data_IF_186730418974
#
_entry.id   IF_186730418974
#
_cell.length_a   1.000
_cell.length_b   1.000
_cell.length_c   1.000
_cell.angle_alpha   90.00
_cell.angle_beta   90.00
_cell.angle_gamma   90.00
#
_symmetry.space_group_name_H-M   'P 1'
#
loop_
_entity.id
_entity.type
_entity.pdbx_description
1 polymer ?
#
# COMPACT_ATOMS: atom_id res chain seq x y z
N UNK A 1 10.82 30.35 -26.40
CA UNK A 1 10.46 29.11 -27.00
C UNK A 1 10.83 27.79 -26.41
N UNK A 2 10.34 26.44 -26.46
CA UNK A 2 11.11 25.52 -25.44
C UNK A 2 9.94 25.19 -23.98
N UNK A 3 9.11 25.93 -23.94
CA UNK A 3 7.91 25.70 -22.32
C UNK A 3 6.93 24.30 -22.57
N UNK A 4 6.47 23.86 -23.72
CA UNK A 4 5.55 22.28 -23.47
C UNK A 4 6.09 21.29 -22.93
N UNK A 5 7.62 20.94 -22.63
CA UNK A 5 7.98 19.72 -21.80
C UNK A 5 7.59 20.03 -20.11
N UNK A 6 8.23 21.28 -20.22
CA UNK A 6 8.27 21.34 -18.56
C UNK A 6 7.25 21.43 -17.68
N UNK A 7 5.95 21.57 -18.27
CA UNK A 7 4.57 21.68 -17.77
C UNK A 7 4.04 20.50 -18.10
N UNK A 8 4.19 19.46 -18.95
CA UNK A 8 3.42 18.10 -18.98
C UNK A 8 4.43 17.20 -18.00
N UNK A 9 5.69 17.68 -17.98
CA UNK A 9 7.07 16.77 -16.91
C UNK A 9 6.51 16.98 -15.63
N UNK A 10 6.20 18.16 -15.27
CA UNK A 10 5.53 18.80 -13.97
C UNK A 10 4.06 18.26 -13.47
N UNK A 11 3.41 17.97 -14.60
CA UNK A 11 1.54 16.85 -14.01
C UNK A 11 2.34 16.13 -14.28
N UNK A 12 3.17 15.15 -14.81
CA UNK A 12 3.55 13.25 -15.12
C UNK A 12 4.22 13.36 -13.45
N UNK A 13 5.14 14.20 -13.05
CA UNK A 13 6.21 14.18 -11.88
C UNK A 13 4.60 14.32 -10.71
N UNK A 14 3.72 15.14 -11.11
CA UNK A 14 2.57 15.40 -9.68
C UNK A 14 2.05 14.30 -9.50
N UNK A 15 1.83 13.34 -10.75
CA UNK A 15 0.95 12.21 -11.09
C UNK A 15 2.10 10.67 -10.28
N UNK A 16 3.22 11.23 -10.63
CA UNK A 16 4.17 9.80 -10.07
C UNK A 16 4.42 10.22 -8.24
N UNK A 17 4.71 11.45 -8.17
CA UNK A 17 4.39 11.55 -6.95
C UNK A 17 2.82 11.14 -5.58
N UNK A 18 1.90 11.22 -6.56
CA UNK A 18 0.85 10.76 -6.37
C UNK A 18 0.52 9.48 -5.87
N UNK A 19 0.96 8.53 -7.16
CA UNK A 19 1.32 6.55 -7.53
C UNK A 19 2.38 6.27 -6.17
N UNK A 20 3.43 7.16 -5.85
CA UNK A 20 4.39 6.46 -4.95
C UNK A 20 3.46 6.87 -3.66
N UNK A 21 3.10 7.80 -3.23
CA UNK A 21 2.18 7.96 -1.92
C UNK A 21 1.12 7.29 -1.73
N UNK A 22 0.04 6.49 -2.75
CA UNK A 22 -1.05 5.49 -3.08
C UNK A 22 -0.05 4.05 -2.72
N UNK A 23 0.55 4.10 -3.24
CA UNK A 23 1.39 2.40 -2.70
C UNK A 23 1.98 2.48 -1.70
N UNK A 24 2.50 3.66 -0.89
CA UNK A 24 2.98 3.82 0.39
C UNK A 24 2.00 3.63 1.25
N UNK A 25 0.65 4.50 0.89
CA UNK A 25 -0.13 4.13 1.99
C UNK A 25 -1.02 2.20 2.16
N UNK A 26 -0.92 1.95 1.03
CA UNK A 26 -1.56 0.55 0.53
C UNK A 26 -0.83 -0.49 1.44
N UNK A 27 1.15 -0.32 1.47
CA UNK A 27 2.12 -0.73 1.97
C UNK A 27 1.94 -1.04 3.24
N UNK A 28 1.89 0.43 3.86
CA UNK A 28 1.67 0.43 5.27
C UNK A 28 0.51 0.12 5.87
N UNK A 29 -0.50 -0.07 5.80
CA UNK A 29 -1.85 -0.50 5.24
C UNK A 29 -1.82 -2.17 5.68
N UNK A 30 -1.20 -2.64 4.35
CA UNK A 30 -0.70 -3.93 4.47
C UNK A 30 0.60 -4.50 5.77
N UNK A 31 1.09 -3.64 6.19
CA UNK A 31 2.42 -4.04 6.93
C UNK A 31 1.69 -4.48 8.23
N UNK A 32 0.22 -2.91 8.91
CA UNK A 32 -0.10 -3.33 9.72
C UNK A 32 -1.34 -4.07 9.90
N UNK A 33 -1.73 -4.82 8.85
CA UNK A 33 -2.75 -6.52 9.19
C UNK A 33 -1.80 -6.97 9.15
N UNK A 34 -0.60 -7.19 8.75
CA UNK A 34 0.14 -8.30 8.66
C UNK A 34 0.71 -8.62 10.14
N UNK A 35 1.24 -7.69 10.82
CA UNK A 35 1.56 -7.32 12.03
C UNK A 35 0.68 -7.63 12.73
N UNK A 36 -0.96 -7.24 12.73
CA UNK A 36 -1.61 -7.82 13.68
C UNK A 36 -2.23 -8.88 13.00
N UNK A 37 -2.29 -9.96 12.33
CA UNK A 37 -2.59 -11.18 11.96
C UNK A 37 -1.35 -12.01 12.48
N UNK A 38 -0.32 -11.51 12.17
CA UNK A 38 1.30 -12.48 13.24
C UNK A 38 1.01 -12.25 14.74
N UNK A 39 0.62 -11.24 15.55
CA UNK A 39 0.51 -10.86 16.74
C UNK A 39 -0.92 -11.81 17.34
N UNK A 40 -2.24 -11.97 16.83
CA UNK A 40 -3.33 -12.55 16.96
C UNK A 40 -2.69 -14.26 16.80
N UNK A 41 -2.51 -14.61 15.43
CA UNK A 41 -2.29 -15.99 15.26
C UNK A 41 -1.04 -16.67 16.57
N UNK A 42 0.27 -15.61 16.93
CA UNK A 42 0.75 -15.68 17.82
C UNK A 42 -0.02 -16.31 19.25
N UNK A 43 -0.62 -15.04 19.26
CA UNK A 43 -0.91 -15.27 21.35
C UNK A 43 -2.07 -16.58 21.20
N UNK A 44 -3.28 -16.62 20.04
CA UNK A 44 -3.83 -17.93 19.65
C UNK A 44 -3.15 -19.35 19.74
N UNK A 45 -1.52 -19.14 19.06
CA UNK A 45 -1.43 -20.52 18.84
C UNK A 45 -0.61 -20.74 20.73
N UNK A 46 -0.06 -19.48 21.85
CA UNK A 46 0.65 -19.98 22.75
C UNK A 46 -0.58 -20.01 23.69
N UNK A 47 -1.72 -19.60 23.57
CA UNK A 47 -2.99 -19.70 25.27
C UNK A 47 -3.51 -21.15 24.42
N UNK A 48 -3.38 -21.71 22.96
CA UNK A 48 -4.17 -23.01 22.94
C UNK A 48 -2.94 -24.00 23.28
N UNK A 49 -1.98 -23.55 22.85
CA UNK A 49 -0.89 -24.83 23.27
C UNK A 49 -0.76 -24.92 25.28
N UNK A 50 -0.79 -23.72 25.81
CA UNK A 50 -0.86 -23.80 27.35
C UNK A 50 -2.12 -24.51 27.86
N UNK A 51 -3.26 -24.61 27.23
CA UNK A 51 -3.78 -25.11 27.80
C UNK A 51 -4.51 -26.64 27.10
N UNK A 52 -4.49 -26.85 25.90
CA UNK A 52 -4.49 -28.29 25.28
C UNK A 52 -3.80 -29.31 24.89
N UNK A 53 -2.91 -29.24 25.79
CA UNK A 53 -1.81 -30.22 26.02
C UNK A 53 -1.37 -31.07 24.69
N UNK A 54 -1.37 -30.13 23.49
CA UNK A 54 -1.45 -30.65 21.89
C UNK A 54 -0.40 -32.00 22.09
N UNK A 55 -1.06 -33.12 21.30
CA UNK A 55 0.22 -34.16 20.70
C UNK A 55 1.25 -33.45 19.60
N UNK A 56 2.24 -33.99 19.55
CA UNK A 56 3.48 -33.40 18.51
C UNK A 56 2.99 -33.20 17.01
N UNK A 57 1.77 -34.31 16.53
CA UNK A 57 1.28 -34.17 15.60
C UNK A 57 0.43 -32.37 15.30
N UNK A 58 0.20 -32.24 15.98
CA UNK A 58 -0.98 -30.89 16.01
C UNK A 58 -0.23 -29.63 16.33
N UNK A 59 0.92 -29.84 16.71
CA UNK A 59 2.06 -28.83 16.77
C UNK A 59 2.77 -28.32 15.61
N UNK A 60 3.21 -29.35 14.92
CA UNK A 60 3.82 -29.10 13.87
C UNK A 60 2.33 -28.43 12.62
N UNK A 61 1.44 -29.04 12.90
CA UNK A 61 0.40 -28.29 11.94
C UNK A 61 -0.09 -26.92 12.10
N UNK A 62 -0.35 -26.83 13.09
CA UNK A 62 -0.30 -25.09 14.44
C UNK A 62 0.77 -24.37 13.22
N UNK A 63 2.00 -24.81 13.52
CA UNK A 63 3.66 -24.17 13.36
C UNK A 63 3.36 -23.81 11.84
N UNK A 64 3.56 -24.98 11.08
CA UNK A 64 3.44 -24.77 9.31
C UNK A 64 2.21 -24.17 9.07
N UNK A 65 0.86 -24.68 9.51
CA UNK A 65 -0.53 -23.46 9.09
C UNK A 65 0.23 -22.06 9.39
N UNK A 66 0.69 -21.98 10.68
CA UNK A 66 1.01 -19.85 10.97
C UNK A 66 2.03 -19.67 10.28
N UNK A 67 3.20 -20.55 9.23
CA UNK A 67 4.10 -19.74 8.33
C UNK A 67 3.31 -20.04 7.29
N UNK A 68 2.55 -20.91 6.60
CA UNK A 68 1.96 -20.27 5.08
C UNK A 68 0.81 -19.54 5.60
N UNK A 69 0.12 -19.49 6.49
CA UNK A 69 -0.96 -17.83 6.77
C UNK A 69 -0.13 -16.83 6.46
N UNK A 70 0.32 -16.49 7.35
CA UNK A 70 1.77 -15.23 7.24
C UNK A 70 2.70 -14.84 5.84
N UNK A 71 2.61 -16.02 5.62
CA UNK A 71 3.27 -15.75 4.18
C UNK A 71 2.29 -15.66 2.89
N UNK A 72 0.97 -16.51 2.89
CA UNK A 72 0.12 -16.12 2.00
C UNK A 72 -0.41 -14.63 2.20
N UNK A 73 -0.34 -14.16 3.66
CA UNK A 73 -1.20 -12.92 3.59
C UNK A 73 0.21 -11.76 3.21
N UNK A 74 1.32 -12.21 3.03
CA UNK A 74 2.39 -11.18 3.18
C UNK A 74 2.47 -11.22 1.40
N UNK A 75 2.42 -12.29 0.80
CA UNK A 75 2.41 -12.37 -0.44
C UNK A 75 0.98 -11.93 -1.67
N UNK A 76 -0.17 -11.68 -0.84
CA UNK A 76 -1.58 -11.68 -1.00
C UNK A 76 -1.21 -9.56 -1.22
N UNK A 77 -0.87 -9.40 0.06
CA UNK A 77 -1.33 -7.66 0.71
C UNK A 77 0.14 -7.22 0.46
N UNK A 78 1.60 -7.39 1.09
CA UNK A 78 2.47 -6.90 1.15
C UNK A 78 3.23 -6.82 -0.19
N UNK A 79 3.41 -7.85 -1.02
CA UNK A 79 4.08 -8.13 -2.03
C UNK A 79 4.04 -7.43 -3.52
N UNK A 80 2.84 -7.05 -3.56
CA UNK A 80 2.65 -6.33 -4.91
C UNK A 80 2.85 -4.96 -4.95
N UNK A 81 2.27 -4.28 -3.23
CA UNK A 81 2.11 -2.91 -3.17
C UNK A 81 3.85 -2.60 -3.04
N UNK A 82 4.54 -3.66 -2.68
CA UNK A 82 6.07 -3.19 -2.20
C UNK A 82 7.07 -3.53 -3.88
N UNK A 83 6.61 -4.33 -5.12
CA UNK A 83 7.39 -4.65 -5.90
C UNK A 83 6.32 -3.27 -6.87
N UNK A 84 5.58 -2.64 -6.66
CA UNK A 84 4.87 -1.60 -7.29
C UNK A 84 5.59 -0.30 -6.36
N UNK A 85 5.93 -0.37 -5.51
CA UNK A 85 6.44 0.70 -4.91
C UNK A 85 7.99 1.11 -5.31
N UNK A 86 8.80 0.04 -5.52
CA UNK A 86 10.35 -0.22 -6.37
C UNK A 86 10.35 -0.06 -7.45
N UNK A 87 8.89 -0.22 -8.17
CA UNK A 87 9.17 0.65 -9.76
C UNK A 87 9.36 -1.07 -10.19
N UNK A 88 9.08 -2.31 -9.73
CA UNK A 88 9.17 -3.36 -10.09
C UNK A 88 8.54 -3.99 -10.12
N UNK A 89 7.79 -3.99 -11.26
CA UNK A 89 6.08 -4.79 -11.32
C UNK A 89 5.20 -3.91 -12.41
N UNK A 90 3.76 -4.24 -12.49
CA UNK A 90 2.62 -3.52 -13.07
C UNK A 90 2.71 -2.24 -12.34
N UNK A 91 2.78 -1.30 -12.32
CA UNK A 91 2.39 0.21 -11.52
C UNK A 91 0.82 0.26 -12.80
N UNK A 92 0.35 1.34 -11.59
CA UNK A 92 -1.40 1.79 -12.54
C UNK A 92 -0.67 2.45 -13.67
N UNK A 93 -1.36 2.61 -14.59
CA UNK A 93 -1.22 3.61 -15.67
C UNK A 93 -1.68 5.43 -15.11
N UNK A 94 -0.73 5.64 -15.80
CA UNK A 94 -1.24 7.20 -15.90
C UNK A 94 -2.59 7.65 -15.96
N UNK A 95 -3.18 6.58 -17.04
CA UNK A 95 -5.23 7.21 -17.26
C UNK A 95 -5.49 6.21 -15.79
N UNK A 96 -5.13 5.20 -15.24
CA UNK A 96 -5.77 4.72 -14.30
C UNK A 96 -5.47 5.94 -13.07
N UNK A 97 -4.10 6.49 -12.75
CA UNK A 97 -3.72 7.05 -11.72
C UNK A 97 -4.97 8.42 -11.91
N UNK A 98 -5.21 8.77 -12.96
CA UNK A 98 -6.04 10.21 -13.14
C UNK A 98 -7.30 9.62 -12.80
N UNK A 99 -8.22 8.11 -13.12
CA UNK A 99 -9.48 7.80 -12.63
C UNK A 99 -9.33 8.11 -11.09
N UNK A 100 -8.60 7.45 -10.23
CA UNK A 100 -8.78 7.49 -9.08
C UNK A 100 -8.09 9.06 -8.41
N UNK A 101 -7.33 9.66 -9.34
CA UNK A 101 -7.82 11.04 -8.66
C UNK A 101 -8.68 11.51 -8.96
N UNK A 102 -9.17 11.66 -10.26
CA UNK A 102 -10.60 12.39 -10.68
C UNK A 102 -11.83 11.94 -9.63
N UNK A 103 -11.95 10.58 -9.11
CA UNK A 103 -12.67 10.17 -7.97
C UNK A 103 -12.81 11.15 -6.28
N UNK A 104 -11.93 11.00 -6.27
CA UNK A 104 -11.44 12.07 -5.01
C UNK A 104 -11.85 14.07 -5.52
N UNK A 105 -11.50 14.28 -6.79
CA UNK A 105 -11.24 15.65 -7.40
C UNK A 105 -12.02 15.72 -8.66
N UNK A 106 -13.41 15.80 -8.22
CA UNK A 106 -14.54 15.76 -9.33
C UNK A 106 -14.53 16.82 -10.47
N UNK A 107 -14.23 17.72 -10.06
CA UNK A 107 -13.97 19.48 -10.75
C UNK A 107 -12.59 19.16 -11.73
N UNK A 108 -11.74 17.94 -11.01
CA UNK A 108 -10.19 18.53 -12.07
C UNK A 108 -10.13 16.94 -12.96
N UNK A 109 -11.11 15.96 -12.83
CA UNK A 109 -10.99 14.41 -13.80
C UNK A 109 -11.54 14.80 -14.93
N UNK A 110 -12.15 15.40 -15.54
CA UNK A 110 -12.38 15.33 -17.19
C UNK A 110 -11.31 16.02 -17.55
N UNK A 111 -10.76 17.07 -17.06
CA UNK A 111 -9.37 17.73 -17.27
C UNK A 111 -8.25 17.02 -17.40
N UNK A 112 -8.31 16.41 -16.31
CA UNK A 112 -6.96 15.00 -16.30
C UNK A 112 -7.01 14.29 -17.25
N UNK A 113 -8.41 13.63 -17.81
CA UNK A 113 -7.96 12.68 -18.66
C UNK A 113 -8.15 12.84 -20.39
N UNK A 114 -8.50 14.11 -20.79
CA UNK A 114 -8.21 14.79 -21.45
C UNK A 114 -7.25 15.85 -22.01
N UNK A 115 -5.94 15.68 -20.94
CA UNK A 115 -5.46 16.12 -21.49
C UNK A 115 -4.03 15.03 -21.45
N UNK A 116 -4.53 14.10 -20.91
CA UNK A 116 -3.69 12.64 -21.27
C UNK A 116 -3.91 12.11 -22.81
N UNK A 117 -5.22 11.88 -22.65
CA UNK A 117 -5.74 11.85 -23.93
C UNK A 117 -5.05 12.96 -24.82
N UNK A 118 -5.36 13.98 -24.97
CA UNK A 118 -5.29 14.85 -26.35
C UNK A 118 -2.99 14.80 -26.29
N UNK A 119 -2.40 14.52 -25.20
CA UNK A 119 -0.89 14.37 -25.03
C UNK A 119 -0.72 12.83 -26.29
N UNK A 120 -1.57 12.03 -25.81
CA UNK A 120 -1.53 10.89 -26.62
C UNK A 120 -1.68 10.67 -28.22
N UNK A 121 -2.72 11.62 -28.63
CA UNK A 121 -3.13 12.18 -30.12
C UNK A 121 -1.43 12.73 -30.52
N UNK A 122 -1.46 13.93 -30.14
CA UNK A 122 -0.22 14.70 -30.57
C UNK A 122 0.83 13.79 -30.24
N UNK A 123 1.33 13.04 -29.81
CA UNK A 123 2.84 11.66 -30.02
C UNK A 123 2.55 10.86 -31.70
N UNK A 124 1.03 11.06 -31.76
CA UNK A 124 0.85 10.26 -32.71
C UNK A 124 0.67 10.96 -34.17
N UNK A 125 0.14 12.40 -34.24
CA UNK A 125 -0.01 12.78 -35.21
C UNK A 125 0.75 14.43 -34.92
N UNK A 126 1.98 14.03 -35.69
CA UNK A 126 2.93 15.42 -35.28
C UNK A 126 2.83 16.58 -36.55
N UNK A 127 1.74 16.31 -37.39
CA UNK A 127 1.45 17.51 -38.17
C UNK A 127 0.60 18.41 -37.47
N UNK A 128 0.16 17.95 -36.71
CA UNK A 128 -0.47 19.48 -35.44
C UNK A 128 0.06 19.74 -34.03
N UNK A 129 1.44 19.06 -33.80
CA UNK A 129 1.86 19.18 -32.46
C UNK A 129 2.12 20.22 -31.44
N UNK A 130 2.23 21.17 -32.08
CA UNK A 130 2.56 22.55 -31.91
C UNK A 130 1.00 23.46 -31.18
N UNK A 131 0.06 23.09 -31.75
CA UNK A 131 -1.01 23.47 -31.55
C UNK A 131 -1.67 23.01 -30.06
N UNK A 132 -1.74 21.56 -30.58
CA UNK A 132 -2.39 20.64 -29.74
C UNK A 132 -1.23 20.97 -28.22
N UNK A 133 0.17 21.22 -28.29
CA UNK A 133 0.56 21.77 -27.25
C UNK A 133 0.18 22.56 -25.86
N UNK A 134 -0.04 23.96 -26.65
CA UNK A 134 -0.29 24.84 -26.81
C UNK A 134 -1.61 24.92 -25.71
N UNK A 135 -2.58 24.16 -26.25
CA UNK A 135 -3.81 23.66 -25.82
C UNK A 135 -3.60 22.88 -24.36
N UNK A 136 -2.74 21.96 -24.51
CA UNK A 136 -2.16 21.33 -23.21
C UNK A 136 -1.94 21.72 -21.96
N UNK A 137 -0.93 22.78 -22.66
CA UNK A 137 -0.02 23.59 -21.18
C UNK A 137 -1.32 24.61 -20.37
N UNK A 138 -2.34 25.20 -21.48
CA UNK A 138 -3.47 25.98 -20.96
C UNK A 138 -4.14 25.32 -19.87
N UNK A 139 -4.63 23.98 -20.36
CA UNK A 139 -5.46 22.75 -19.17
C UNK A 139 -4.44 22.49 -18.09
N UNK A 140 -3.30 22.18 -18.68
CA UNK A 140 -2.72 22.14 -17.34
C UNK A 140 -1.99 23.34 -16.53
N UNK A 141 -2.02 24.34 -17.12
CA UNK A 141 -2.17 25.71 -16.00
C UNK A 141 -3.00 26.15 -15.08
N UNK A 142 -4.35 25.09 -15.57
CA UNK A 142 -5.67 25.52 -14.39
C UNK A 142 -5.61 24.29 -13.93
N UNK A 143 -4.72 23.06 -13.70
CA UNK A 143 -4.77 22.40 -12.84
C UNK A 143 -3.40 22.31 -11.62
N UNK A 144 -2.65 23.55 -12.25
CA UNK A 144 -1.21 23.80 -10.84
C UNK A 144 -1.65 23.66 -10.10
N UNK A 145 -2.81 24.27 -9.12
CA UNK A 145 -2.97 24.39 -7.60
C UNK A 145 -3.33 23.24 -7.08
N UNK A 146 -3.82 21.83 -7.70
CA UNK A 146 -3.91 21.02 -6.99
C UNK A 146 -3.14 20.13 -6.88
N UNK A 147 -2.86 19.96 -5.39
CA UNK A 147 -2.05 18.70 -5.21
C UNK A 147 -2.15 17.21 -5.01
N UNK A 148 -2.15 16.82 -6.30
CA UNK A 148 -2.59 14.99 -6.20
C UNK A 148 -2.47 14.30 -5.10
N UNK A 149 -1.07 14.23 -4.13
CA UNK A 149 -0.70 13.49 -3.44
C UNK A 149 -1.76 14.08 -2.23
N UNK A 150 -2.23 14.81 -2.06
CA UNK A 150 -3.27 15.01 -1.05
C UNK A 150 -4.90 14.39 -0.57
N UNK A 151 -4.96 13.28 -2.32
CA UNK A 151 -5.91 12.39 -1.88
C UNK A 151 -5.57 11.11 -1.42
N UNK A 152 -4.12 11.29 -0.48
CA UNK A 152 -3.78 9.93 0.11
C UNK A 152 -3.21 10.39 1.21
N UNK A 153 -4.10 10.10 2.23
CA UNK A 153 -4.22 10.31 3.99
C UNK A 153 -3.46 9.38 4.71
N UNK A 154 -2.28 9.79 4.50
CA UNK A 154 -1.07 8.25 5.33
C UNK A 154 -1.46 8.59 6.80
N UNK A 155 -2.05 9.41 7.15
CA UNK A 155 -2.07 9.83 8.54
C UNK A 155 -3.28 9.11 9.01
N UNK A 156 -4.21 8.83 8.43
CA UNK A 156 -5.75 7.76 8.78
C UNK A 156 -5.37 6.17 8.54
N UNK A 157 -3.78 6.03 8.73
CA UNK A 157 -3.62 4.27 9.08
C UNK A 157 -3.47 4.39 10.35
N UNK A 158 -2.74 5.47 10.89
CA UNK A 158 -2.30 5.33 12.54
C UNK A 158 -3.89 5.14 13.24
N UNK A 159 -5.06 4.75 12.80
CA UNK A 159 -5.98 4.85 13.19
C UNK A 159 -6.11 2.92 13.27
N UNK A 160 -5.56 1.92 12.33
CA UNK A 160 -5.33 0.74 12.67
C UNK A 160 -4.23 0.03 13.51
N UNK A 161 -3.30 1.15 13.64
CA UNK A 161 -1.97 1.19 14.42
C UNK A 161 -2.66 0.15 15.77
N UNK A 162 -3.81 0.69 16.07
CA UNK A 162 -3.74 0.42 17.46
C UNK A 162 -4.60 -1.11 17.33
N UNK A 163 -5.03 -1.68 16.06
CA UNK A 163 -5.03 -2.93 16.17
C UNK A 163 -3.74 -4.32 16.46
N UNK A 164 -2.77 -3.45 16.21
CA UNK A 164 -1.63 -4.20 16.03
C UNK A 164 -0.82 -3.85 17.55
N UNK A 165 -1.21 -2.55 18.15
CA UNK A 165 -0.65 -2.51 19.55
C UNK A 165 -1.53 -2.96 20.39
N UNK A 166 -2.89 -3.42 20.37
CA UNK A 166 -3.28 -4.37 21.46
C UNK A 166 -2.97 -5.55 21.70
N UNK A 167 -2.86 -6.55 20.58
CA UNK A 167 -2.23 -8.03 21.20
C UNK A 167 -0.95 -7.92 21.30
N UNK A 168 -0.17 -6.73 20.56
CA UNK A 168 1.42 -6.83 21.10
C UNK A 168 1.33 -6.19 22.89
N UNK A 169 0.92 -5.32 22.94
CA UNK A 169 0.42 -4.88 24.69
C UNK A 169 -0.07 -6.11 25.51
N UNK A 170 -0.04 -7.16 24.52
CA UNK A 170 -1.25 -8.08 25.45
C UNK A 170 -0.10 -9.61 25.54
N UNK A 171 0.76 -9.49 24.41
CA UNK A 171 1.95 -10.53 24.34
C UNK A 171 3.26 -9.63 25.60
N UNK A 172 3.52 -8.72 25.65
CA UNK A 172 4.33 -8.16 26.69
C UNK A 172 3.82 -8.16 27.91
N UNK A 173 2.67 -8.05 28.28
CA UNK A 173 2.08 -8.29 29.38
C UNK A 173 2.03 -9.76 30.01
N UNK A 174 1.96 -10.58 29.02
CA UNK A 174 2.12 -11.94 29.09
C UNK A 174 3.46 -12.49 29.45
N UNK A 175 5.00 -12.35 28.84
CA UNK A 175 5.93 -12.01 28.89
C UNK A 175 6.51 -11.55 30.17
N UNK A 176 5.82 -10.53 30.67
CA UNK A 176 6.64 -10.20 32.21
C UNK A 176 5.24 -11.30 33.20
N UNK A 177 4.57 -11.17 32.91
CA UNK A 177 3.28 -11.71 34.17
C UNK A 177 3.61 -12.95 34.10
N UNK A 178 4.39 -13.28 32.94
CA UNK A 178 3.81 -15.27 33.07
C UNK A 178 5.27 -15.43 32.16
N UNK A 179 6.57 -15.34 32.59
CA UNK A 179 7.41 -15.65 31.89
C UNK A 179 7.58 -17.19 31.12
N UNK A 180 7.01 -17.76 32.38
CA UNK A 180 7.29 -19.83 32.05
C UNK A 180 5.91 -19.81 30.79
N UNK A 181 5.24 -19.17 30.35
CA UNK A 181 3.93 -19.76 29.14
C UNK A 181 4.75 -19.26 27.75
N UNK A 182 5.51 -17.91 27.84
CA UNK A 182 6.35 -17.66 26.64
C UNK A 182 7.66 -18.94 26.86
N UNK A 183 8.27 -18.87 27.28
CA UNK A 183 9.20 -19.46 27.59
C UNK A 183 9.37 -20.83 27.36
N UNK A 184 8.39 -21.54 28.70
CA UNK A 184 7.93 -23.30 28.26
C UNK A 184 6.99 -23.63 27.34
N UNK A 185 5.88 -22.49 26.87
CA UNK A 185 5.68 -22.82 25.33
C UNK A 185 6.49 -22.50 24.03
N UNK A 186 7.59 -21.71 23.92
CA UNK A 186 8.14 -21.56 23.42
C UNK A 186 9.72 -22.93 22.95
N UNK A 187 10.06 -22.88 23.76
CA UNK A 187 11.00 -24.44 24.19
C UNK A 187 10.26 -25.26 23.78
N UNK A 188 9.23 -25.37 24.36
CA UNK A 188 8.18 -27.02 24.03
C UNK A 188 7.93 -26.89 22.72
N UNK A 189 7.96 -25.93 21.91
CA UNK A 189 7.56 -25.71 20.17
C UNK A 189 8.98 -26.22 19.60
N UNK A 190 10.43 -25.98 19.57
CA UNK A 190 11.22 -26.36 19.13
C UNK A 190 11.57 -27.10 19.70
N UNK A 191 11.43 -28.30 20.57
CA UNK A 191 11.86 -29.62 21.56
C UNK A 191 10.63 -30.79 20.31
#
# INVERSE_FOLDING_TARGET
MMQSGSNYDLLIAKMDEFIRKYYLNKLLRGFIFLGAALFFSYLIITFSEYYGHFNTFFRSVIFYGFILLNLSLFAWLVAPSLLAYFKLGKLISHDQAAEIIGKYFRNVQDKLLNTLQLKKIADQNPEHKFLIEASINQKIAELKPVTFSSAVKINENKKFLKWVLIPLVLIITVAFVAPSIIHDGTERIIK
#
